data_IF_333028421697
#
_entry.id   IF_333028421697
#
_cell.length_a   1.000
_cell.length_b   1.000
_cell.length_c   1.000
_cell.angle_alpha   90.00
_cell.angle_beta   90.00
_cell.angle_gamma   90.00
#
_symmetry.space_group_name_H-M   'P 1'
#
loop_
_entity.id
_entity.type
_entity.pdbx_description
1 polymer ?
#
# COMPACT_ATOMS: atom_id res chain seq x y z
N UNK A 1 27.92 9.00 -5.10
CA UNK A 1 28.90 7.74 -4.12
C UNK A 1 27.95 8.03 -2.46
N UNK A 2 27.96 9.28 -1.93
CA UNK A 2 27.09 9.63 -0.61
C UNK A 2 26.22 8.62 -0.98
N UNK A 3 24.66 8.54 -1.09
CA UNK A 3 23.64 7.79 -1.25
C UNK A 3 23.69 6.11 -1.63
N UNK A 4 24.72 6.06 -2.13
CA UNK A 4 25.19 4.22 -1.81
C UNK A 4 25.62 4.18 -0.72
N UNK A 5 26.53 4.99 0.07
CA UNK A 5 27.47 4.74 1.20
C UNK A 5 25.77 5.21 2.41
N UNK A 6 25.18 5.86 2.10
CA UNK A 6 23.98 5.50 3.23
C UNK A 6 23.32 4.74 3.21
N UNK A 7 22.69 3.98 1.58
CA UNK A 7 21.95 2.97 1.78
C UNK A 7 22.53 1.78 2.21
N UNK A 8 24.14 1.38 1.85
CA UNK A 8 24.36 0.08 2.59
C UNK A 8 24.67 0.41 3.95
N UNK A 9 25.41 1.68 4.69
CA UNK A 9 25.46 1.69 6.25
C UNK A 9 23.92 0.79 6.40
N UNK A 10 22.33 1.50 6.39
CA UNK A 10 21.29 1.15 6.33
C UNK A 10 20.82 -0.06 6.58
N UNK A 11 21.33 -0.44 5.20
CA UNK A 11 21.02 -1.93 5.27
C UNK A 11 21.90 -2.89 6.23
N UNK A 12 22.95 -2.74 6.52
CA UNK A 12 23.83 -3.67 7.16
C UNK A 12 23.50 -3.21 8.50
N UNK A 13 22.86 -2.04 8.86
CA UNK A 13 22.49 -1.90 10.35
C UNK A 13 21.18 -2.70 10.41
N UNK A 14 20.41 -2.66 9.95
CA UNK A 14 19.56 -3.32 10.26
C UNK A 14 19.50 -5.19 9.94
N UNK A 15 20.22 -5.27 8.66
CA UNK A 15 20.71 -7.13 9.20
C UNK A 15 20.96 -7.21 10.76
N UNK A 16 22.26 -6.52 11.21
CA UNK A 16 23.09 -6.47 12.20
C UNK A 16 22.26 -6.52 13.27
N UNK A 17 21.02 -6.40 13.72
CA UNK A 17 20.50 -5.86 14.88
C UNK A 17 19.11 -6.79 14.73
N UNK A 18 18.56 -7.31 13.36
CA UNK A 18 17.41 -8.46 12.72
C UNK A 18 18.65 -9.76 13.77
N UNK A 19 19.83 -10.33 13.06
CA UNK A 19 20.70 -11.12 13.68
C UNK A 19 20.98 -11.13 15.06
N UNK A 20 21.41 -9.99 15.75
CA UNK A 20 21.26 -10.44 17.09
C UNK A 20 20.04 -10.26 18.28
N UNK A 21 19.04 -10.05 17.50
CA UNK A 21 17.77 -10.37 19.10
C UNK A 21 16.74 -11.04 18.46
N UNK A 22 16.85 -12.40 19.28
CA UNK A 22 15.99 -12.97 19.20
C UNK A 22 14.53 -13.02 19.81
N UNK A 23 14.25 -11.98 20.24
CA UNK A 23 13.22 -11.10 20.62
C UNK A 23 11.99 -11.19 19.69
N UNK A 24 10.71 -11.95 19.99
CA UNK A 24 9.56 -11.73 19.25
C UNK A 24 9.19 -10.47 18.78
N UNK A 25 9.46 -9.49 19.39
CA UNK A 25 8.74 -8.07 19.31
C UNK A 25 9.51 -7.67 18.11
N UNK A 26 10.79 -7.20 18.30
CA UNK A 26 12.20 -7.07 17.35
C UNK A 26 11.92 -7.46 15.97
N UNK A 27 11.47 -8.81 15.99
CA UNK A 27 11.50 -9.37 14.42
C UNK A 27 10.61 -9.49 14.26
N UNK A 28 9.15 -9.22 14.74
CA UNK A 28 7.78 -8.17 14.48
C UNK A 28 8.05 -6.75 13.59
N UNK A 29 8.93 -6.39 14.56
CA UNK A 29 8.70 -4.37 14.10
C UNK A 29 9.79 -4.70 12.69
N UNK A 30 11.18 -5.53 12.36
CA UNK A 30 11.64 -5.65 11.15
C UNK A 30 10.66 -6.36 10.29
N UNK A 31 9.91 -7.08 10.38
CA UNK A 31 8.84 -7.30 9.40
C UNK A 31 7.69 -6.81 8.80
N UNK A 32 7.23 -5.88 10.15
CA UNK A 32 6.35 -4.92 9.74
C UNK A 32 6.55 -3.58 8.72
N UNK A 33 8.30 -3.42 9.13
CA UNK A 33 8.71 -2.10 8.21
C UNK A 33 8.53 -2.16 6.91
N UNK A 34 9.19 -3.52 6.04
CA UNK A 34 8.63 -3.24 4.28
C UNK A 34 7.34 -2.85 4.32
N UNK A 35 6.29 -3.56 5.03
CA UNK A 35 4.45 -3.12 4.90
C UNK A 35 4.37 -1.65 5.49
N UNK A 36 4.98 -1.02 6.30
CA UNK A 36 4.29 0.32 6.61
C UNK A 36 5.42 1.22 5.28
N UNK A 37 6.22 0.90 5.26
CA UNK A 37 6.88 1.88 4.24
C UNK A 37 6.15 2.02 2.96
N UNK A 38 5.73 0.38 2.33
CA UNK A 38 5.48 0.45 1.18
C UNK A 38 4.06 0.97 1.21
N UNK A 39 3.12 0.93 2.84
CA UNK A 39 1.80 1.60 3.52
C UNK A 39 1.80 3.20 2.43
N UNK A 40 3.11 4.19 3.61
CA UNK A 40 3.04 4.95 3.69
C UNK A 40 3.53 5.65 2.13
N UNK A 41 4.17 4.87 1.31
CA UNK A 41 4.59 5.32 -0.35
C UNK A 41 3.55 5.33 -1.09
N UNK A 42 3.13 4.23 -0.98
CA UNK A 42 1.55 3.86 -2.13
C UNK A 42 0.32 4.45 -1.59
N UNK A 43 -0.29 4.35 -0.15
CA UNK A 43 -1.45 5.04 0.05
C UNK A 43 -1.55 6.61 -0.68
N UNK A 44 -0.88 7.14 -0.50
CA UNK A 44 -1.07 8.66 -0.76
C UNK A 44 -0.54 9.20 -2.16
N UNK A 45 -0.17 8.20 -3.04
CA UNK A 45 -0.05 8.25 -4.37
C UNK A 45 -1.09 7.67 -5.17
N UNK A 46 -2.05 6.82 -4.29
CA UNK A 46 -3.03 6.55 -4.77
C UNK A 46 -4.13 7.89 -5.01
N UNK A 47 -4.26 8.44 -4.27
CA UNK A 47 -5.12 9.63 -4.03
C UNK A 47 -4.65 10.99 -5.26
N UNK A 48 -3.20 11.04 -5.35
CA UNK A 48 -2.75 12.10 -6.26
C UNK A 48 -2.40 11.35 -7.72
N UNK A 49 -2.78 10.06 -8.04
CA UNK A 49 -2.32 9.59 -9.51
C UNK A 49 -4.20 9.17 -10.19
N UNK A 50 -4.94 9.88 -9.08
CA UNK A 50 -6.05 9.10 -9.81
C UNK A 50 -6.61 10.64 -9.92
N UNK A 51 -6.09 12.00 -9.73
CA UNK A 51 -6.92 12.97 -10.04
C UNK A 51 -7.43 13.73 -8.52
N UNK A 52 -6.90 15.31 -8.63
CA UNK A 52 -7.11 16.32 -7.30
C UNK A 52 -8.93 16.26 -7.25
N UNK A 53 -9.60 16.18 -7.99
CA UNK A 53 -10.80 16.37 -7.88
C UNK A 53 -11.83 16.00 -6.81
N UNK A 54 -12.43 16.69 -6.50
CA UNK A 54 -13.50 15.85 -5.01
C UNK A 54 -14.31 14.39 -5.32
N UNK A 55 -14.39 14.16 -6.92
CA UNK A 55 -14.92 12.97 -7.18
C UNK A 55 -14.16 11.95 -7.15
N UNK A 56 -12.91 12.03 -7.46
CA UNK A 56 -12.02 11.28 -7.90
C UNK A 56 -11.61 10.71 -6.50
N UNK A 57 -11.49 11.21 -5.39
CA UNK A 57 -11.18 11.68 -3.90
C UNK A 57 -12.39 10.08 -3.90
N UNK A 58 -13.62 10.48 -3.97
CA UNK A 58 -14.76 10.04 -3.25
C UNK A 58 -14.65 8.40 -4.05
N UNK A 59 -14.15 8.39 -5.88
CA UNK A 59 -14.42 7.37 -6.12
C UNK A 59 -13.42 6.10 -5.11
N UNK A 60 -12.25 6.25 -4.90
CA UNK A 60 -10.99 5.83 -4.12
C UNK A 60 -11.46 5.96 -2.72
N UNK A 61 -12.22 6.59 -2.40
CA UNK A 61 -12.69 6.28 -0.70
C UNK A 61 -13.69 4.94 -1.02
N UNK A 62 -14.44 5.08 -1.77
CA UNK A 62 -15.91 3.89 -1.71
C UNK A 62 -14.80 2.67 -2.34
N UNK A 63 -13.79 2.69 -3.43
CA UNK A 63 -12.78 1.62 -4.12
C UNK A 63 -12.30 0.79 -2.51
N UNK A 64 -11.72 1.86 -1.73
CA UNK A 64 -11.38 1.23 -0.49
C UNK A 64 -12.34 0.46 0.62
N UNK A 65 -13.73 0.97 1.18
CA UNK A 65 -14.68 0.59 1.44
C UNK A 65 -15.02 -0.77 1.13
N UNK A 66 -14.94 -0.92 -0.03
CA UNK A 66 -15.37 -2.16 -1.04
C UNK A 66 -14.22 -3.15 -0.76
N UNK A 67 -13.17 -2.98 -0.89
CA UNK A 67 -12.25 -3.84 -0.28
C UNK A 67 -12.06 -4.14 0.95
N UNK A 68 -12.10 -3.21 1.86
CA UNK A 68 -12.31 -3.66 3.52
C UNK A 68 -13.31 -4.37 3.18
N UNK A 69 -14.42 -4.01 3.18
CA UNK A 69 -15.68 -5.03 3.27
C UNK A 69 -15.60 -6.41 3.10
N UNK A 70 -15.02 -6.78 1.46
CA UNK A 70 -14.58 -7.53 0.99
C UNK A 70 -13.18 -8.40 1.74
N UNK A 71 -12.45 -7.96 2.62
CA UNK A 71 -11.80 -8.45 3.52
C UNK A 71 -11.86 -8.77 4.47
N UNK A 72 -13.22 -8.11 4.95
CA UNK A 72 -13.54 -8.91 6.17
C UNK A 72 -14.68 -10.04 5.87
N UNK A 73 -14.91 -10.56 5.01
CA UNK A 73 -15.75 -11.11 4.33
C UNK A 73 -14.85 -12.71 4.01
N UNK A 74 -13.74 -12.40 4.45
CA UNK A 74 -12.37 -13.40 4.15
C UNK A 74 -13.01 -13.94 2.53
N UNK A 75 -12.77 -12.84 1.76
CA UNK A 75 -12.58 -13.55 0.17
C UNK A 75 -11.14 -13.83 0.03
N UNK A 76 -11.59 -14.65 -1.19
CA UNK A 76 -9.65 -15.05 -2.04
C UNK A 76 -8.67 -13.99 -2.50
N UNK A 77 -7.81 -13.40 -1.83
CA UNK A 77 -7.29 -12.22 -2.38
C UNK A 77 -6.87 -11.44 -3.68
N UNK A 78 -6.87 -12.67 -4.25
CA UNK A 78 -7.30 -12.51 -5.82
C UNK A 78 -8.51 -12.17 -6.46
N UNK A 79 -9.20 -12.44 -5.58
CA UNK A 79 -10.78 -12.32 -6.01
C UNK A 79 -11.15 -10.66 -5.64
N UNK A 80 -10.28 -9.91 -4.38
CA UNK A 80 -10.72 -9.08 -3.49
C UNK A 80 -9.88 -8.10 -5.05
N UNK A 81 -8.96 -8.23 -5.59
CA UNK A 81 -7.86 -7.11 -6.03
C UNK A 81 -8.59 -7.36 -7.40
N UNK A 82 -9.46 -7.93 -8.10
CA UNK A 82 -10.43 -8.26 -9.47
C UNK A 82 -10.66 -7.55 -9.46
N UNK A 83 -11.84 -7.52 -8.23
CA UNK A 83 -13.43 -7.08 -7.80
C UNK A 83 -13.32 -5.14 -7.89
N UNK A 84 -12.42 -4.79 -7.00
CA UNK A 84 -11.76 -4.11 -6.40
C UNK A 84 -11.22 -2.94 -7.96
N UNK A 85 -10.95 -3.10 -8.43
CA UNK A 85 -9.94 -2.73 -10.16
C UNK A 85 -11.15 -2.77 -11.15
N UNK A 86 -12.37 -3.59 -11.09
CA UNK A 86 -13.18 -3.55 -11.97
C UNK A 86 -13.89 -2.46 -11.24
N UNK A 87 -14.37 -2.49 -9.98
CA UNK A 87 -15.08 -1.25 -9.78
C UNK A 87 -14.50 -0.17 -10.08
N UNK A 88 -13.37 0.18 -9.34
CA UNK A 88 -12.65 1.61 -9.21
C UNK A 88 -13.13 1.99 -10.99
N UNK A 89 -12.61 0.92 -11.96
CA UNK A 89 -12.73 1.07 -13.67
C UNK A 89 -14.17 1.43 -14.05
N UNK A 90 -15.05 0.78 -13.54
CA UNK A 90 -16.38 1.24 -14.37
C UNK A 90 -17.43 2.40 -13.50
N UNK A 91 -16.81 2.51 -12.20
CA UNK A 91 -17.34 3.72 -11.28
C UNK A 91 -16.22 5.27 -12.18
N UNK A 92 -15.14 4.63 -13.26
CA UNK A 92 -14.39 5.77 -13.88
C UNK A 92 -15.18 6.01 -15.17
N UNK A 93 -15.53 5.02 -15.85
CA UNK A 93 -16.35 4.88 -16.82
C UNK A 93 -17.55 5.64 -17.06
N UNK A 94 -17.86 5.64 -15.80
CA UNK A 94 -19.25 6.57 -15.66
C UNK A 94 -19.37 8.08 -16.28
N UNK A 95 -18.69 8.49 -15.54
CA UNK A 95 -18.03 10.69 -16.28
C UNK A 95 -17.63 10.71 -17.19
N UNK A 96 -16.87 9.72 -17.77
CA UNK A 96 -16.07 10.02 -18.94
C UNK A 96 -15.08 10.90 -18.84
N UNK A 97 -14.44 10.52 -17.64
CA UNK A 97 -13.20 11.48 -17.46
C UNK A 97 -12.01 10.30 -17.17
N UNK A 98 -12.01 10.33 -18.48
CA UNK A 98 -10.06 9.53 -18.78
C UNK A 98 -9.46 11.00 -18.53
N UNK A 99 -8.31 10.11 -17.39
CA UNK A 99 -6.90 10.63 -17.27
C UNK A 99 -6.85 12.35 -16.92
#
# INVERSE_FOLDING_TARGET
MILIVMTAIMRTLLIFVKSRENNLKVNKFFEALPYTVLTVLVFPDIFTSTGSTNFDIIRVLIGMVIVAYLTFKKANLGIIIIVSIAVIYLLGISKGSFI
#
